data_IF_958431995878
#
_entry.id   IF_958431995878
#
_cell.length_a   1.000
_cell.length_b   1.000
_cell.length_c   1.000
_cell.angle_alpha   90.00
_cell.angle_beta   90.00
_cell.angle_gamma   90.00
#
_symmetry.space_group_name_H-M   'P 1'
#
loop_
_entity.id
_entity.type
_entity.pdbx_description
1 polymer ?
#
# COMPACT_ATOMS: atom_id res chain seq x y z
N UNK A 1 -4.52 1.49 -26.07
CA UNK A 1 -6.39 1.45 -26.13
C UNK A 1 -6.37 2.13 -24.79
N UNK A 2 -7.44 3.52 -24.71
CA UNK A 2 -7.82 3.61 -23.54
C UNK A 2 -8.92 3.18 -22.63
N UNK A 3 -8.61 2.59 -21.92
CA UNK A 3 -9.54 1.64 -20.93
C UNK A 3 -10.13 2.60 -20.21
N UNK A 4 -11.33 3.55 -20.54
CA UNK A 4 -12.10 4.22 -19.50
C UNK A 4 -12.88 3.25 -18.84
N UNK A 5 -13.17 3.61 -17.53
CA UNK A 5 -14.00 2.93 -16.44
C UNK A 5 -15.25 3.17 -16.91
N UNK A 6 -15.28 4.06 -17.08
CA UNK A 6 -16.90 5.27 -17.24
C UNK A 6 -17.58 4.46 -17.96
N UNK A 7 -17.67 3.30 -19.07
CA UNK A 7 -18.74 2.81 -19.83
C UNK A 7 -18.39 1.03 -20.17
N UNK A 8 -19.35 0.40 -20.01
CA UNK A 8 -19.16 -0.94 -19.87
C UNK A 8 -19.63 -1.68 -18.59
N UNK A 9 -19.72 -2.90 -18.15
CA UNK A 9 -20.04 -3.84 -17.21
C UNK A 9 -19.20 -3.38 -16.12
N UNK A 10 -19.61 -2.84 -15.26
CA UNK A 10 -18.57 -2.68 -13.97
C UNK A 10 -17.52 -3.40 -13.25
N UNK A 11 -18.51 -4.42 -12.70
CA UNK A 11 -17.68 -5.61 -12.28
C UNK A 11 -16.81 -6.07 -13.31
N UNK A 12 -16.76 -6.50 -14.50
CA UNK A 12 -15.80 -6.98 -15.74
C UNK A 12 -14.74 -5.97 -15.29
N UNK A 13 -15.28 -4.47 -15.36
CA UNK A 13 -14.07 -3.57 -15.75
C UNK A 13 -13.13 -3.83 -14.74
N UNK A 14 -13.91 -4.00 -13.45
CA UNK A 14 -12.89 -3.45 -11.59
C UNK A 14 -12.32 -4.98 -11.75
N UNK A 15 -12.99 -5.71 -12.16
CA UNK A 15 -12.19 -7.63 -12.13
C UNK A 15 -10.53 -7.47 -13.29
N UNK A 16 -11.29 -6.95 -14.31
CA UNK A 16 -10.13 -6.85 -15.35
C UNK A 16 -8.89 -5.63 -14.98
N UNK A 17 -9.46 -4.49 -14.37
CA UNK A 17 -8.37 -4.09 -13.90
C UNK A 17 -7.40 -4.60 -12.42
N UNK A 18 -7.88 -5.31 -11.44
CA UNK A 18 -7.77 -5.62 -10.16
C UNK A 18 -6.96 -6.96 -10.98
N UNK A 19 -6.87 -7.52 -11.80
CA UNK A 19 -6.00 -8.97 -12.14
C UNK A 19 -4.67 -8.65 -11.89
N UNK A 20 -3.85 -7.81 -12.57
CA UNK A 20 -3.07 -7.31 -13.31
C UNK A 20 -2.16 -7.00 -12.15
N UNK A 21 -3.19 -5.86 -10.99
CA UNK A 21 -2.66 -5.36 -9.89
C UNK A 21 -2.19 -6.64 -8.90
N UNK A 22 -3.01 -7.62 -8.61
CA UNK A 22 -3.25 -8.77 -7.73
C UNK A 22 -1.62 -9.25 -8.09
N UNK A 23 -1.23 -10.01 -9.42
CA UNK A 23 0.03 -10.52 -9.95
C UNK A 23 0.99 -9.72 -9.21
N UNK A 24 1.13 -8.34 -9.75
CA UNK A 24 2.14 -7.19 -9.24
C UNK A 24 2.03 -7.21 -7.67
N UNK A 25 1.25 -7.37 -7.14
CA UNK A 25 1.56 -7.46 -5.47
C UNK A 25 2.10 -8.95 -4.95
N UNK A 26 1.47 -9.73 -5.87
CA UNK A 26 2.17 -11.34 -5.52
C UNK A 26 3.27 -11.64 -6.17
N UNK A 27 3.85 -10.80 -6.90
CA UNK A 27 5.25 -11.10 -7.17
C UNK A 27 6.05 -10.14 -6.47
N UNK A 28 5.69 -9.32 -5.81
CA UNK A 28 6.14 -8.04 -5.07
C UNK A 28 6.34 -9.08 -3.63
N UNK A 29 5.45 -9.93 -2.94
CA UNK A 29 5.91 -10.50 -1.82
C UNK A 29 6.65 -11.34 -1.71
N UNK A 30 6.53 -12.31 -3.51
CA UNK A 30 7.89 -12.91 -3.42
C UNK A 30 9.16 -13.07 -3.56
N UNK A 31 9.00 -11.70 -4.51
CA UNK A 31 10.53 -11.18 -4.20
C UNK A 31 11.26 -10.55 -2.99
N UNK A 32 10.07 -10.06 -2.27
CA UNK A 32 10.24 -9.87 -0.84
C UNK A 32 11.20 -10.78 0.33
N UNK A 33 10.21 -12.20 0.19
CA UNK A 33 10.44 -13.41 0.92
C UNK A 33 11.74 -14.15 0.23
N UNK A 34 12.18 -13.85 -1.62
CA UNK A 34 13.46 -14.21 -1.83
C UNK A 34 14.96 -13.54 -1.76
N UNK A 35 14.65 -12.24 -1.32
CA UNK A 35 15.52 -11.37 -1.23
C UNK A 35 16.09 -11.33 0.08
N UNK A 36 14.97 -11.67 1.26
CA UNK A 36 15.36 -12.16 2.81
C UNK A 36 16.05 -13.52 2.65
N UNK A 37 15.33 -14.75 1.90
CA UNK A 37 16.36 -15.11 1.83
C UNK A 37 17.74 -15.52 1.22
N UNK A 38 17.86 -15.29 0.04
CA UNK A 38 19.71 -14.86 -0.97
C UNK A 38 20.20 -13.87 1.01
N UNK A 39 19.77 -13.06 1.51
CA UNK A 39 20.47 -12.54 2.48
C UNK A 39 21.05 -13.38 3.42
N UNK A 40 19.96 -14.35 4.14
CA UNK A 40 19.96 -14.90 5.48
C UNK A 40 21.10 -16.60 5.13
N UNK A 41 20.73 -16.82 3.52
CA UNK A 41 21.14 -18.19 3.02
C UNK A 41 23.11 -17.73 2.68
N UNK A 42 23.23 -16.27 1.97
CA UNK A 42 24.60 -15.88 1.74
C UNK A 42 25.38 -15.55 3.25
N UNK A 43 24.89 -14.49 3.46
CA UNK A 43 25.47 -13.42 4.49
C UNK A 43 25.22 -13.87 5.85
N UNK A 44 24.52 -14.80 6.17
CA UNK A 44 23.97 -15.44 7.76
C UNK A 44 23.05 -14.81 8.43
N UNK A 45 22.65 -15.33 9.65
CA UNK A 45 21.53 -14.83 10.20
C UNK A 45 21.69 -13.53 11.05
N UNK A 46 22.72 -13.00 10.50
CA UNK A 46 23.42 -11.54 11.78
C UNK A 46 22.40 -10.25 10.68
N UNK A 47 23.44 -10.81 9.23
CA UNK A 47 22.70 -9.91 8.40
C UNK A 47 21.16 -9.69 7.81
N UNK A 48 20.79 -11.03 8.33
CA UNK A 48 19.05 -11.11 7.73
C UNK A 48 18.77 -10.25 9.54
N UNK A 49 18.97 -10.37 10.78
CA UNK A 49 18.75 -9.76 11.83
C UNK A 49 18.75 -8.23 11.65
N UNK A 50 20.18 -7.75 10.68
CA UNK A 50 19.81 -6.39 10.70
C UNK A 50 19.02 -5.66 9.06
N UNK A 51 18.91 -6.01 8.50
CA UNK A 51 18.00 -6.23 7.20
C UNK A 51 16.85 -6.06 7.79
N UNK A 52 16.25 -6.97 8.77
CA UNK A 52 15.11 -7.16 9.47
C UNK A 52 14.82 -6.20 10.50
N UNK A 53 15.67 -5.62 11.17
CA UNK A 53 15.43 -4.50 11.69
C UNK A 53 14.88 -2.95 11.51
N UNK A 54 15.24 -3.25 9.90
CA UNK A 54 14.73 -2.09 9.31
C UNK A 54 13.31 -1.83 8.83
N UNK A 55 12.95 -3.25 8.60
CA UNK A 55 11.56 -2.91 7.74
C UNK A 55 10.42 -2.64 8.89
N UNK A 56 10.21 -1.90 10.17
CA UNK A 56 8.98 -0.97 10.47
C UNK A 56 9.80 0.35 9.63
N UNK A 57 10.59 0.74 9.67
CA UNK A 57 11.02 2.13 9.65
C UNK A 57 10.55 2.28 7.85
N UNK A 58 11.00 1.15 7.45
CA UNK A 58 10.68 0.88 6.02
C UNK A 58 9.31 1.25 5.47
N UNK A 59 8.69 0.23 6.25
CA UNK A 59 7.22 0.35 5.91
C UNK A 59 6.57 2.10 6.00
N UNK A 60 7.05 2.27 7.32
CA UNK A 60 6.76 3.90 7.68
C UNK A 60 6.55 5.10 6.39
N UNK A 61 7.94 4.62 6.41
CA UNK A 61 8.10 5.94 5.44
C UNK A 61 8.25 5.39 3.81
N UNK A 62 8.37 4.24 3.66
CA UNK A 62 8.12 3.89 2.20
C UNK A 62 6.99 3.69 1.79
N UNK A 63 5.76 3.12 2.60
CA UNK A 63 4.24 3.55 2.95
C UNK A 63 3.87 4.94 2.47
N UNK A 64 4.57 5.76 3.22
CA UNK A 64 3.87 7.74 3.24
C UNK A 64 4.12 7.38 2.10
N UNK A 65 5.50 6.94 1.31
CA UNK A 65 5.44 7.33 -0.11
C UNK A 65 4.35 7.31 -0.99
N UNK A 66 4.20 5.05 -0.87
CA UNK A 66 3.20 4.80 -1.79
C UNK A 66 1.75 5.27 -1.85
N UNK A 67 1.69 6.02 -0.26
CA UNK A 67 0.32 6.26 -0.24
C UNK A 67 -0.04 7.54 -0.95
N UNK A 68 1.04 8.43 -0.31
CA UNK A 68 0.80 10.23 -1.24
C UNK A 68 0.97 9.98 -2.83
N UNK A 69 1.43 9.42 -3.46
CA UNK A 69 1.59 8.81 -4.51
C UNK A 69 0.46 8.59 -5.31
N UNK A 70 -0.30 8.00 -4.61
CA UNK A 70 -1.63 7.21 -4.68
C UNK A 70 -2.53 8.27 -4.99
N UNK A 71 -2.66 9.20 -3.56
CA UNK A 71 -3.60 9.60 -3.40
C UNK A 71 -3.39 11.45 -4.91
N UNK A 72 -1.77 11.68 -5.08
CA UNK A 72 -1.78 12.33 -6.47
C UNK A 72 -2.25 12.04 -7.53
N UNK A 73 -3.08 10.21 -7.81
CA UNK A 73 -3.37 9.98 -8.82
C UNK A 73 -4.74 10.48 -9.03
N UNK A 74 -6.05 10.56 -7.74
CA UNK A 74 -6.49 10.68 -7.62
C UNK A 74 -7.50 11.69 -8.45
N UNK A 75 -7.05 13.01 -8.46
CA UNK A 75 -7.63 14.31 -9.02
C UNK A 75 -7.25 13.73 -10.53
N UNK A 76 -6.26 12.95 -10.87
CA UNK A 76 -5.60 12.90 -12.00
C UNK A 76 -6.78 11.95 -12.58
N UNK A 77 -7.04 11.13 -12.10
CA UNK A 77 -7.96 10.06 -12.60
C UNK A 77 -9.82 10.68 -12.76
N UNK A 78 -10.23 11.64 -11.78
CA UNK A 78 -11.25 12.65 -11.44
C UNK A 78 -11.02 13.09 -13.14
N UNK A 79 -10.28 13.72 -13.48
CA UNK A 79 -10.35 14.31 -14.29
C UNK A 79 -10.00 13.74 -15.99
N UNK A 80 -9.66 12.79 -15.92
CA UNK A 80 -9.63 11.89 -16.85
C UNK A 80 -11.06 11.33 -17.05
N UNK A 81 -11.31 10.80 -16.31
CA UNK A 81 -12.90 10.19 -16.28
C UNK A 81 -13.79 11.57 -16.57
N UNK A 82 -13.79 12.64 -16.41
CA UNK A 82 -14.21 14.14 -16.68
C UNK A 82 -13.70 14.29 -18.37
N UNK A 83 -13.19 13.49 -18.79
CA UNK A 83 -12.50 13.89 -20.06
C UNK A 83 -11.93 14.97 -20.38
N UNK A 84 -11.20 15.72 -19.25
CA UNK A 84 -10.84 16.59 -19.29
C UNK A 84 -9.06 16.81 -19.56
N UNK A 85 -8.55 16.67 -20.74
CA UNK A 85 -7.18 16.40 -20.65
C UNK A 85 -6.41 17.61 -20.09
N UNK A 86 -6.64 19.05 -20.26
CA UNK A 86 -5.98 20.15 -20.21
C UNK A 86 -6.11 19.79 -18.33
N UNK A 87 -7.07 19.98 -17.74
CA UNK A 87 -7.04 19.82 -15.88
C UNK A 87 -5.78 18.39 -15.42
N UNK A 88 -6.15 17.38 -16.27
CA UNK A 88 -5.50 16.55 -16.08
C UNK A 88 -4.20 16.88 -16.14
N UNK A 89 -3.08 17.62 -17.46
CA UNK A 89 -2.20 17.62 -17.45
C UNK A 89 -1.41 18.59 -16.44
N UNK A 90 -1.97 19.28 -15.64
CA UNK A 90 -1.75 20.44 -14.69
C UNK A 90 -1.97 19.82 -13.76
N UNK A 91 -2.67 19.13 -13.12
CA UNK A 91 -2.35 18.59 -12.12
C UNK A 91 -1.42 17.45 -12.22
N UNK A 92 -0.77 16.62 -13.35
CA UNK A 92 0.37 15.89 -13.45
C UNK A 92 1.08 16.78 -13.45
N UNK A 93 1.77 17.74 -13.95
CA UNK A 93 2.37 18.68 -13.75
C UNK A 93 2.67 18.94 -12.32
N UNK A 94 1.47 19.48 -11.41
CA UNK A 94 1.69 19.95 -10.03
C UNK A 94 2.36 18.20 -9.20
N UNK A 95 1.79 17.58 -9.34
CA UNK A 95 2.24 15.98 -9.01
C UNK A 95 3.65 16.01 -9.06
N UNK A 96 4.66 15.83 -10.59
CA UNK A 96 5.98 15.88 -10.63
C UNK A 96 6.70 17.27 -9.76
N UNK A 97 6.29 18.07 -9.30
CA UNK A 97 6.48 19.10 -8.75
C UNK A 97 6.90 18.60 -7.37
N UNK A 98 5.62 18.19 -6.98
CA UNK A 98 5.54 17.83 -5.32
C UNK A 98 6.42 16.26 -4.86
N UNK A 99 6.05 15.48 -6.13
CA UNK A 99 7.13 14.24 -5.73
C UNK A 99 8.67 14.28 -5.48
N UNK A 100 8.99 15.63 -6.75
CA UNK A 100 10.51 15.93 -6.26
C UNK A 100 10.78 16.15 -5.40
N UNK A 101 9.76 17.65 -4.89
CA UNK A 101 9.86 18.53 -3.19
C UNK A 101 9.59 17.45 -2.14
N UNK A 102 9.24 16.09 -2.37
CA UNK A 102 8.77 15.64 -1.51
C UNK A 102 10.10 14.16 -1.26
N UNK A 103 10.41 14.09 -2.50
CA UNK A 103 11.69 13.10 -2.53
C UNK A 103 12.67 13.57 -2.52
N UNK A 104 13.10 15.14 -2.58
CA UNK A 104 14.27 15.97 -1.68
C UNK A 104 14.28 15.86 -0.44
N UNK A 105 12.84 16.55 0.15
CA UNK A 105 12.76 16.45 1.73
C UNK A 105 13.05 15.08 2.82
N UNK A 106 12.08 14.00 2.23
CA UNK A 106 12.52 12.97 2.87
C UNK A 106 13.86 12.41 2.44
N UNK A 107 14.60 12.15 1.52
CA UNK A 107 15.78 11.61 1.12
C UNK A 107 16.75 12.46 2.30
N UNK A 108 16.67 13.98 2.48
CA UNK A 108 17.70 14.59 3.17
C UNK A 108 17.27 14.13 4.79
N UNK A 109 16.46 14.38 5.24
CA UNK A 109 15.55 14.08 6.28
C UNK A 109 16.10 12.44 6.76
N UNK A 110 15.62 11.98 6.25
CA UNK A 110 15.79 10.21 6.29
C UNK A 110 17.07 9.93 6.38
N UNK A 111 18.58 10.13 5.40
CA UNK A 111 19.69 10.22 5.57
C UNK A 111 20.19 11.31 6.77
N UNK A 112 19.81 12.81 6.93
CA UNK A 112 20.24 12.74 8.24
C UNK A 112 20.05 12.54 9.62
N UNK A 113 18.90 12.18 10.05
CA UNK A 113 18.36 11.35 11.23
C UNK A 113 18.58 10.05 11.33
N UNK A 114 18.93 9.56 10.27
CA UNK A 114 19.59 7.75 10.41
C UNK A 114 19.99 7.36 11.66
N UNK A 115 21.48 7.62 11.98
CA UNK A 115 21.39 7.15 13.05
C UNK A 115 20.52 7.15 14.37
N UNK A 116 19.97 8.40 14.17
CA UNK A 116 19.02 8.64 15.80
C UNK A 116 17.56 7.74 15.26
N UNK A 117 17.25 7.51 14.20
CA UNK A 117 16.10 6.52 13.90
C UNK A 117 16.67 4.74 14.32
N UNK A 118 18.27 4.89 14.03
CA UNK A 118 18.56 3.39 14.30
C UNK A 118 18.91 2.87 16.02
N UNK A 119 19.13 4.41 16.62
CA UNK A 119 19.05 4.81 18.09
C UNK A 119 17.76 3.79 18.77
N UNK A 120 16.62 5.25 18.35
CA UNK A 120 15.60 5.08 18.86
C UNK A 120 15.05 3.53 18.39
N UNK A 121 15.49 2.86 17.41
CA UNK A 121 14.89 1.71 17.36
C UNK A 121 15.64 0.59 18.00
N UNK A 122 16.71 0.99 18.95
CA UNK A 122 17.83 0.37 19.93
C UNK A 122 18.27 -0.97 19.18
N UNK A 123 18.75 -0.44 17.81
CA UNK A 123 19.24 -1.88 16.99
C UNK A 123 20.71 -1.94 17.94
N UNK A 124 20.74 -3.58 17.98
CA UNK A 124 21.95 -4.26 18.45
C UNK A 124 23.32 -3.46 18.18
N UNK A 125 24.41 -3.25 19.07
CA UNK A 125 25.50 -2.95 18.40
C UNK A 125 26.83 -4.00 17.22
N UNK A 126 25.94 -5.33 17.61
CA UNK A 126 26.99 -6.12 16.58
C UNK A 126 26.11 -6.35 15.30
N UNK A 127 25.04 -5.94 15.23
CA UNK A 127 24.38 -5.94 13.80
C UNK A 127 24.20 -4.01 12.95
N UNK A 128 24.39 -3.29 14.04
CA UNK A 128 24.55 -1.44 13.91
C UNK A 128 24.89 -1.61 12.65
N UNK A 129 25.94 -1.83 12.55
CA UNK A 129 27.15 -0.95 10.82
C UNK A 129 26.08 -1.45 9.65
N UNK A 130 25.80 -3.02 9.69
CA UNK A 130 25.19 -3.67 8.54
C UNK A 130 23.91 -2.91 8.16
N UNK A 131 23.10 -2.37 9.90
CA UNK A 131 21.39 -2.16 9.52
C UNK A 131 21.93 -0.63 9.15
N UNK A 132 23.18 -0.33 9.46
CA UNK A 132 23.32 1.31 9.22
C UNK A 132 23.35 1.51 7.27
N UNK A 133 24.19 1.01 6.86
CA UNK A 133 24.66 0.16 5.13
C UNK A 133 23.61 -0.03 4.43
N UNK A 134 23.24 -0.75 5.43
CA UNK A 134 21.57 -1.50 4.85
C UNK A 134 20.39 -0.20 4.14
N UNK A 135 20.12 0.28 5.54
CA UNK A 135 18.91 1.28 5.24
C UNK A 135 19.28 2.86 5.01
N UNK A 136 20.68 3.09 5.06
CA UNK A 136 21.08 4.49 4.33
C UNK A 136 21.09 4.35 2.76
N UNK A 137 21.19 3.24 1.98
CA UNK A 137 21.44 2.86 0.54
C UNK A 137 19.51 3.34 0.32
N UNK A 138 18.56 2.25 1.44
CA UNK A 138 17.22 2.01 1.04
C UNK A 138 16.86 3.77 0.93
N UNK A 139 16.99 4.32 1.70
CA UNK A 139 16.94 6.30 2.10
C UNK A 139 17.25 7.01 0.61
N UNK A 140 18.78 6.90 0.11
CA UNK A 140 18.90 7.30 -0.69
C UNK A 140 18.34 6.94 -1.88
N UNK A 141 18.09 5.83 -1.92
CA UNK A 141 16.61 5.50 -3.11
C UNK A 141 15.07 5.95 -3.00
N UNK A 142 14.91 6.72 -1.94
CA UNK A 142 13.40 7.29 -2.17
C UNK A 142 13.29 7.72 -3.53
N UNK A 143 13.80 8.78 -3.84
CA UNK A 143 13.46 9.56 -5.10
C UNK A 143 13.12 8.64 -6.13
N UNK A 144 13.59 7.52 -6.36
CA UNK A 144 13.31 6.23 -7.31
C UNK A 144 12.11 5.59 -7.48
N UNK A 145 11.56 5.33 -5.72
CA UNK A 145 10.76 4.56 -5.22
C UNK A 145 9.62 5.63 -5.37
N UNK A 146 9.58 7.15 -5.02
CA UNK A 146 8.69 7.80 -5.59
C UNK A 146 8.28 7.81 -6.68
N UNK A 147 9.45 8.47 -7.97
CA UNK A 147 9.38 8.43 -9.27
C UNK A 147 8.23 7.29 -9.74
N UNK A 148 8.62 5.83 -9.53
CA UNK A 148 8.38 4.66 -10.13
C UNK A 148 6.77 4.64 -9.68
N UNK A 149 6.60 4.94 -8.47
CA UNK A 149 5.18 4.58 -7.67
C UNK A 149 4.36 6.00 -8.49
N UNK A 150 4.71 7.10 -8.39
CA UNK A 150 3.97 8.50 -8.96
C UNK A 150 3.28 8.31 -10.42
N UNK A 151 5.02 7.65 -11.70
CA UNK A 151 4.77 6.72 -12.90
C UNK A 151 3.43 5.74 -12.71
N UNK A 152 3.53 5.01 -12.37
CA UNK A 152 2.28 3.71 -11.61
C UNK A 152 1.24 4.13 -11.45
N UNK A 153 1.17 5.42 -10.63
CA UNK A 153 -0.10 5.61 -9.86
C UNK A 153 -1.30 6.61 -11.25
N UNK A 154 -0.03 7.15 -12.34
CA UNK A 154 -0.69 7.99 -13.07
C UNK A 154 -0.95 7.08 -14.22
N UNK A 155 -0.68 5.96 -14.76
CA UNK A 155 -1.09 4.59 -15.85
C UNK A 155 -2.04 4.37 -14.90
N UNK A 156 -2.01 4.12 -13.39
CA UNK A 156 -3.45 3.36 -12.97
C UNK A 156 -4.61 4.03 -13.52
N UNK A 157 -4.32 5.57 -12.69
CA UNK A 157 -5.51 6.60 -13.36
C UNK A 157 -6.23 6.57 -14.44
N UNK A 158 -5.51 6.77 -15.36
CA UNK A 158 -6.09 6.06 -16.74
C UNK A 158 -6.36 5.12 -17.16
N UNK A 159 -6.28 4.14 -16.42
CA UNK A 159 -7.10 2.75 -16.48
C UNK A 159 -5.79 1.86 -17.13
N UNK A 160 -4.91 1.84 -16.98
CA UNK A 160 -3.78 0.98 -17.46
C UNK A 160 -3.08 0.52 -15.91
N UNK A 161 -3.74 -0.92 -15.81
CA UNK A 161 -2.91 -1.67 -14.45
C UNK A 161 -2.02 -2.70 -15.14
N UNK A 162 -2.04 -2.64 -16.51
CA UNK A 162 -0.83 -3.81 -16.90
C UNK A 162 0.55 -3.27 -16.91
N UNK A 163 0.15 -2.13 -17.76
CA UNK A 163 1.91 -1.45 -17.45
C UNK A 163 2.51 -1.63 -16.18
N UNK A 164 2.16 -1.04 -15.34
CA UNK A 164 2.90 -0.86 -14.16
C UNK A 164 3.43 -2.57 -13.40
N UNK A 165 2.43 -3.18 -13.89
CA UNK A 165 2.64 -4.87 -13.79
C UNK A 165 3.80 -5.47 -14.32
N UNK A 166 4.14 -4.69 -15.72
CA UNK A 166 5.44 -5.53 -16.66
C UNK A 166 6.35 -4.81 -15.95
N UNK A 167 6.34 -3.70 -15.89
CA UNK A 167 7.62 -3.14 -15.01
C UNK A 167 8.01 -3.49 -13.38
N UNK A 168 7.01 -4.18 -12.49
CA UNK A 168 7.10 -4.59 -11.20
C UNK A 168 7.95 -5.64 -11.57
N UNK A 169 6.96 -6.83 -12.10
CA UNK A 169 7.82 -7.74 -12.64
C UNK A 169 9.26 -8.07 -13.08
N UNK A 170 9.45 -7.16 -14.09
CA UNK A 170 11.03 -6.96 -14.32
C UNK A 170 11.71 -6.36 -13.31
N UNK A 171 11.49 -5.48 -12.10
CA UNK A 171 12.00 -4.96 -11.19
C UNK A 171 12.37 -6.22 -10.51
N UNK A 172 11.21 -7.26 -10.12
CA UNK A 172 11.38 -7.97 -9.31
C UNK A 172 12.64 -9.20 -9.88
N UNK A 173 12.52 -10.05 -10.79
CA UNK A 173 13.22 -10.21 -12.14
C UNK A 173 15.02 -9.76 -11.71
N UNK A 174 14.56 -9.01 -12.00
CA UNK A 174 16.36 -8.07 -11.92
C UNK A 174 16.94 -7.67 -10.37
N UNK A 175 16.23 -7.52 -9.61
CA UNK A 175 16.91 -7.27 -7.87
C UNK A 175 17.21 -8.46 -7.39
N UNK A 176 16.55 -10.05 -7.69
CA UNK A 176 16.79 -11.37 -7.11
C UNK A 176 18.41 -11.31 -7.95
N UNK A 177 18.54 -11.34 -9.56
CA UNK A 177 19.93 -10.98 -9.92
C UNK A 177 21.16 -10.54 -9.78
N UNK A 178 20.65 -8.95 -9.08
CA UNK A 178 21.58 -8.20 -8.68
C UNK A 178 21.38 -8.59 -6.87
N UNK A 179 21.11 -9.04 -6.54
CA UNK A 179 21.11 -9.41 -5.21
C UNK A 179 22.34 -10.43 -5.33
N UNK A 180 21.98 -11.42 -6.09
CA UNK A 180 22.90 -12.32 -5.96
C UNK A 180 24.21 -12.09 -6.62
N UNK A 181 24.30 -11.32 -7.18
CA UNK A 181 25.30 -10.62 -8.50
C UNK A 181 26.67 -9.71 -7.30
N UNK A 182 25.18 -8.68 -6.44
CA UNK A 182 26.55 -7.67 -6.00
C UNK A 182 26.83 -8.50 -4.55
N UNK A 183 25.71 -9.59 -3.92
CA UNK A 183 26.67 -10.04 -2.72
C UNK A 183 27.61 -11.12 -2.78
N UNK A 184 27.27 -11.94 -3.65
CA UNK A 184 27.97 -13.07 -3.74
C UNK A 184 29.38 -12.67 -4.78
N UNK A 185 29.02 -11.99 -5.88
CA UNK A 185 30.39 -12.05 -6.79
C UNK A 185 31.21 -10.82 -6.51
N UNK A 186 30.47 -9.58 -6.24
CA UNK A 186 30.98 -8.50 -5.48
C UNK A 186 31.76 -8.04 -3.92
N UNK A 187 30.59 -9.30 -3.28
CA UNK A 187 30.96 -9.18 -2.12
C UNK A 187 30.58 -7.81 -0.78
N UNK A 188 29.60 -7.36 -1.47
CA UNK A 188 29.01 -5.83 -0.90
C UNK A 188 28.28 -6.03 0.13
N UNK A 189 28.17 -7.32 0.79
CA UNK A 189 27.08 -7.59 2.19
C UNK A 189 26.12 -6.93 1.66
N UNK A 190 25.06 -6.75 3.32
CA UNK A 190 23.81 -6.25 2.76
C UNK A 190 23.80 -5.22 2.42
N UNK A 191 24.58 -3.96 1.97
CA UNK A 191 24.57 -3.00 1.64
C UNK A 191 24.26 -3.36 -0.12
N UNK A 192 24.45 -4.62 -0.57
CA UNK A 192 24.35 -4.87 -1.77
C UNK A 192 23.19 -5.14 -2.04
N UNK A 193 22.20 -6.09 -1.22
CA UNK A 193 21.32 -6.34 -1.00
C UNK A 193 20.26 -5.10 -1.86
N UNK A 194 20.54 -3.87 -0.44
CA UNK A 194 20.19 -2.32 -0.35
C UNK A 194 20.12 -2.25 -1.93
N UNK A 195 21.29 -1.72 -2.89
CA UNK A 195 21.84 -1.46 -3.97
C UNK A 195 21.15 -2.00 -4.66
N UNK A 196 20.90 -3.98 -5.17
CA UNK A 196 20.19 -4.14 -6.13
C UNK A 196 18.35 -3.95 -5.95
N UNK A 197 17.87 -3.48 -4.71
CA UNK A 197 17.06 -3.15 -4.53
C UNK A 197 16.37 -1.51 -5.23
N UNK A 198 17.50 -0.72 -4.77
CA UNK A 198 17.38 0.80 -5.23
C UNK A 198 17.60 1.12 -6.73
N UNK A 199 18.54 0.00 -7.28
CA UNK A 199 19.00 0.25 -8.72
C UNK A 199 17.67 -0.76 -9.45
N UNK A 200 17.29 -1.62 -8.97
CA UNK A 200 16.04 -2.25 -10.31
C UNK A 200 15.02 -1.49 -10.05
N UNK A 201 14.54 -0.76 -8.76
CA UNK A 201 13.52 0.31 -9.01
C UNK A 201 13.71 1.41 -9.93
N UNK A 202 14.79 2.13 -9.90
CA UNK A 202 15.79 3.22 -10.59
C UNK A 202 15.43 2.81 -11.85
N UNK A 203 15.62 1.40 -12.50
CA UNK A 203 15.66 0.58 -14.01
C UNK A 203 14.18 1.21 -14.12
N UNK A 204 13.26 0.58 -13.45
CA UNK A 204 12.01 0.30 -13.60
C UNK A 204 10.89 2.16 -13.95
N UNK A 205 11.15 2.77 -13.14
CA UNK A 205 10.88 4.16 -13.16
C UNK A 205 11.32 4.69 -14.05
N UNK A 206 12.86 4.26 -14.82
CA UNK A 206 12.83 4.91 -16.16
C UNK A 206 12.90 4.35 -17.44
N UNK A 207 12.44 3.25 -17.28
CA UNK A 207 11.42 2.37 -18.27
C UNK A 207 10.28 2.78 -18.11
N UNK A 208 9.46 2.79 -17.21
CA UNK A 208 8.39 3.15 -17.19
C UNK A 208 8.21 5.27 -17.80
N UNK A 209 8.73 5.75 -17.18
CA UNK A 209 8.98 7.46 -18.05
C UNK A 209 8.96 7.32 -19.63
N UNK A 210 10.14 6.72 -19.47
CA UNK A 210 10.60 6.22 -21.13
C UNK A 210 8.98 5.49 -21.97
N UNK A 211 8.11 4.77 -21.47
CA UNK A 211 7.39 4.25 -22.33
C UNK A 211 6.10 4.85 -22.18
N UNK A 212 5.92 5.91 -20.75
CA UNK A 212 4.88 7.10 -20.46
C UNK A 212 5.10 7.87 -22.09
N UNK A 213 6.01 8.32 -22.54
CA UNK A 213 7.08 9.44 -23.35
C UNK A 213 6.73 8.85 -24.66
N UNK A 214 6.91 7.38 -24.90
CA UNK A 214 6.23 6.76 -26.47
C UNK A 214 5.25 6.15 -26.33
N UNK A 215 4.70 5.61 -25.39
CA UNK A 215 3.15 5.28 -25.85
C UNK A 215 1.70 5.87 -25.47
N UNK A 216 1.90 7.10 -24.19
CA UNK A 216 0.93 7.42 -23.71
C UNK A 216 0.91 9.17 -24.47
N UNK A 217 0.29 9.47 -25.38
CA UNK A 217 0.45 10.88 -25.52
C UNK A 217 -0.65 11.74 -25.07
N UNK A 218 -1.52 11.03 -24.26
CA UNK A 218 -2.55 11.55 -23.56
C UNK A 218 -1.83 12.16 -22.26
N UNK A 219 -0.60 11.75 -22.09
CA UNK A 219 -0.27 12.07 -20.66
C UNK A 219 1.34 13.05 -21.05
N UNK A 220 0.93 13.24 -22.05
CA UNK A 220 1.91 14.63 -22.76
C UNK A 220 1.61 15.88 -22.28
N UNK A 221 2.27 16.65 -21.45
CA UNK A 221 2.32 17.86 -20.74
C UNK A 221 2.74 18.84 -22.00
N UNK A 222 1.57 20.09 -22.47
CA UNK A 222 2.08 20.86 -23.24
C UNK A 222 2.99 22.13 -22.40
N UNK A 223 3.66 23.01 -23.15
CA UNK A 223 4.41 24.20 -22.28
C UNK A 223 3.53 24.79 -21.61
N UNK A 224 2.12 25.40 -22.02
CA UNK A 224 1.32 26.22 -21.98
C UNK A 224 1.07 25.40 -19.78
N UNK A 225 0.64 24.44 -20.22
CA UNK A 225 0.02 23.91 -18.66
C UNK A 225 1.03 23.57 -17.55
N UNK A 226 2.49 23.54 -18.23
CA UNK A 226 3.38 23.59 -17.21
C UNK A 226 3.68 24.95 -16.31
N UNK A 227 2.39 25.25 -15.67
CA UNK A 227 2.67 26.17 -14.72
C UNK A 227 2.24 25.95 -13.18
N UNK A 228 3.06 26.84 -12.44
CA UNK A 228 2.57 26.66 -10.86
C UNK A 228 1.75 26.81 -10.19
N UNK A 229 0.53 26.35 -9.99
CA UNK A 229 -1.00 26.68 -9.56
C UNK A 229 -1.15 26.04 -7.75
N UNK A 230 -1.16 27.35 -7.09
CA UNK A 230 -0.95 26.92 -5.64
C UNK A 230 -2.39 26.64 -5.53
N UNK A 231 -3.81 26.63 -5.96
CA UNK A 231 -4.55 26.08 -5.71
C UNK A 231 -4.51 24.53 -6.13
N UNK A 232 -4.18 24.01 -7.27
CA UNK A 232 -3.73 22.62 -7.44
C UNK A 232 -3.18 21.93 -7.03
N UNK A 233 -2.02 22.52 -6.21
CA UNK A 233 -1.22 22.31 -5.54
C UNK A 233 -1.20 21.75 -4.26
N UNK A 234 -2.40 22.55 -3.67
CA UNK A 234 -3.07 22.42 -2.32
C UNK A 234 -4.16 21.35 -2.42
N UNK A 235 -4.92 21.21 -3.67
CA UNK A 235 -5.86 20.26 -3.73
C UNK A 235 -5.39 19.04 -3.65
N UNK A 236 -3.85 18.72 -4.60
CA UNK A 236 -3.18 17.46 -4.49
C UNK A 236 -2.95 17.00 -3.25
N UNK A 237 -2.25 18.25 -1.90
CA UNK A 237 -1.59 17.83 -1.15
C UNK A 237 -2.92 17.32 -0.02
N UNK A 238 -3.69 18.16 -0.34
CA UNK A 238 -4.88 17.54 0.82
C UNK A 238 -4.93 16.50 0.57
N UNK A 239 -4.92 15.38 -1.00
CA UNK A 239 -5.17 13.96 -0.89
C UNK A 239 -4.16 13.13 -0.92
N UNK A 240 -3.02 13.82 -1.19
CA UNK A 240 -2.40 12.61 -1.25
C UNK A 240 -1.55 12.69 0.34
N UNK A 241 -1.24 13.96 1.03
CA UNK A 241 -0.72 13.70 2.30
C UNK A 241 -1.08 12.84 3.35
N UNK A 242 -3.03 13.17 3.33
CA UNK A 242 -3.71 12.15 4.06
C UNK A 242 -3.15 10.26 4.25
N UNK A 243 -3.35 10.03 2.43
CA UNK A 243 -3.21 9.11 2.26
C UNK A 243 -2.02 8.57 2.40
N UNK A 244 -0.84 9.48 2.45
CA UNK A 244 0.55 8.91 2.82
C UNK A 244 0.44 8.34 4.64
N UNK A 245 -0.20 9.48 4.74
CA UNK A 245 -0.17 9.63 7.02
C UNK A 245 -0.64 8.30 7.11
N UNK A 246 -1.43 7.85 6.12
CA UNK A 246 -2.92 6.47 6.77
C UNK A 246 -2.00 5.21 6.91
N UNK A 247 -1.39 5.06 6.14
CA UNK A 247 0.16 3.80 6.06
C UNK A 247 0.83 3.97 6.81
N UNK A 248 1.61 5.07 7.16
CA UNK A 248 2.07 5.68 8.85
C UNK A 248 1.36 5.36 10.35
N UNK A 249 0.39 5.95 10.10
CA UNK A 249 -0.61 5.40 11.30
C UNK A 249 -0.93 3.55 11.15
N UNK A 250 -0.99 3.21 10.46
CA UNK A 250 -1.29 1.26 10.09
C UNK A 250 0.01 0.73 10.47
N UNK A 251 1.50 1.04 10.03
CA UNK A 251 2.74 1.03 9.95
C UNK A 251 2.70 0.86 12.14
N UNK A 252 2.39 2.45 12.65
CA UNK A 252 2.47 2.43 14.13
C UNK A 252 1.52 1.67 14.52
N UNK A 253 0.51 1.25 14.65
CA UNK A 253 -1.18 -0.09 14.88
C UNK A 253 0.52 -0.94 15.13
N UNK A 254 0.36 -1.53 13.75
CA UNK A 254 1.50 -2.89 13.93
C UNK A 254 2.52 -3.04 14.90
N UNK A 255 3.49 -1.75 14.59
CA UNK A 255 4.51 -1.84 15.61
C UNK A 255 4.00 -2.23 16.95
N UNK A 256 3.32 -1.28 17.78
CA UNK A 256 2.46 -1.65 19.02
C UNK A 256 2.30 -2.94 19.38
N UNK A 257 1.36 -3.58 18.49
CA UNK A 257 0.70 -4.84 18.78
C UNK A 257 2.03 -5.99 18.79
N UNK A 258 3.28 -5.41 17.55
CA UNK A 258 4.72 -6.46 17.33
C UNK A 258 5.25 -6.61 18.45
N UNK A 259 5.05 -5.19 19.45
CA UNK A 259 5.91 -4.57 20.72
C UNK A 259 5.43 -5.79 21.91
N UNK A 260 3.71 -5.68 21.59
CA UNK A 260 2.67 -6.20 23.14
C UNK A 260 3.21 -7.37 22.69
N UNK A 261 3.41 -8.40 21.78
CA UNK A 261 3.82 -9.83 21.32
C UNK A 261 5.15 -10.39 21.59
N UNK A 262 6.14 -9.01 21.54
CA UNK A 262 7.25 -9.41 21.45
C UNK A 262 7.70 -10.13 23.07
N UNK A 263 7.00 -8.89 24.43
CA UNK A 263 6.90 -9.33 25.27
C UNK A 263 6.30 -10.33 26.46
N UNK A 264 6.11 -11.47 25.28
CA UNK A 264 5.50 -12.41 25.86
C UNK A 264 6.05 -13.95 25.48
N UNK A 265 7.56 -13.70 24.54
CA UNK A 265 8.80 -14.47 24.76
C UNK A 265 8.55 -15.27 23.29
N UNK A 266 9.92 -15.91 23.22
CA UNK A 266 9.95 -16.23 21.27
C UNK A 266 9.02 -16.92 21.16
N UNK A 267 8.17 -17.82 21.40
CA UNK A 267 7.45 -19.07 20.74
C UNK A 267 6.41 -18.05 20.14
N UNK A 268 5.78 -16.91 20.90
CA UNK A 268 4.76 -16.34 20.36
C UNK A 268 4.97 -15.41 19.43
N UNK A 269 6.50 -15.05 19.12
CA UNK A 269 7.23 -13.95 18.19
C UNK A 269 7.02 -14.93 17.26
N UNK A 270 7.40 -15.68 17.13
CA UNK A 270 7.85 -16.81 16.11
C UNK A 270 6.35 -17.06 15.33
N UNK A 271 5.24 -17.84 15.83
CA UNK A 271 4.36 -17.85 15.55
C UNK A 271 3.80 -16.75 14.90
N UNK A 272 3.64 -15.29 15.78
CA UNK A 272 3.24 -14.34 15.19
C UNK A 272 3.71 -13.81 13.68
N UNK A 273 4.98 -13.69 13.83
CA UNK A 273 5.88 -13.91 12.66
C UNK A 273 5.58 -14.46 11.15
N UNK A 274 5.33 -16.19 11.79
CA UNK A 274 5.23 -16.67 10.43
C UNK A 274 3.60 -16.33 10.13
N UNK A 275 2.33 -16.13 11.34
CA UNK A 275 1.05 -15.81 11.07
C UNK A 275 0.93 -14.09 10.14
N UNK A 276 1.94 -13.13 10.43
CA UNK A 276 1.72 -12.16 9.36
C UNK A 276 2.53 -12.39 8.32
N UNK A 277 3.38 -13.12 7.71
CA UNK A 277 3.93 -13.08 6.51
C UNK A 277 2.60 -14.22 5.56
N UNK A 278 2.20 -15.33 6.42
CA UNK A 278 0.45 -15.72 5.64
C UNK A 278 0.16 -15.29 5.51
N UNK A 279 -0.95 -13.74 6.25
CA UNK A 279 -1.68 -12.45 6.15
C UNK A 279 -0.75 -11.84 4.90
N UNK A 280 0.23 -11.50 4.94
CA UNK A 280 0.69 -10.60 3.96
C UNK A 280 0.23 -11.23 2.16
N UNK A 281 0.30 -12.36 2.30
CA UNK A 281 0.03 -12.87 0.75
C UNK A 281 -1.71 -12.76 0.45
N UNK A 282 -2.31 -13.40 1.99
CA UNK A 282 -4.01 -13.24 1.47
C UNK A 282 -4.48 -11.84 1.47
N UNK A 283 -3.20 -10.77 2.02
CA UNK A 283 -3.90 -9.28 2.06
C UNK A 283 -3.81 -8.96 0.47
N UNK A 284 -3.49 -9.43 -0.52
CA UNK A 284 -3.02 -8.90 -1.99
C UNK A 284 -4.03 -8.84 -2.48
N UNK A 285 -5.14 -9.75 -2.71
CA UNK A 285 -6.28 -9.53 -3.18
C UNK A 285 -7.31 -8.17 -3.01
N UNK A 286 -6.92 -8.33 -1.26
CA UNK A 286 -7.86 -7.00 -1.30
C UNK A 286 -7.40 -5.67 -1.37
N UNK A 287 -6.11 -5.40 -1.99
CA UNK A 287 -5.73 -3.89 -2.03
C UNK A 287 -5.73 -4.12 -3.37
N UNK A 288 -5.38 -5.21 -4.28
CA UNK A 288 -6.10 -4.99 -5.59
C UNK A 288 -7.38 -4.28 -6.23
N UNK A 289 -8.38 -5.23 -5.66
CA UNK A 289 -9.67 -4.78 -5.57
C UNK A 289 -9.59 -3.65 -5.24
N UNK A 290 -9.46 -2.94 -3.98
CA UNK A 290 -9.69 -1.68 -3.48
C UNK A 290 -9.20 -1.13 -4.34
N UNK A 291 -8.01 -1.23 -4.97
CA UNK A 291 -7.00 -0.04 -6.04
C UNK A 291 -7.72 0.09 -6.90
N UNK A 292 -8.32 -1.18 -7.69
CA UNK A 292 -9.42 -1.37 -8.92
C UNK A 292 -10.95 -0.37 -8.87
N UNK A 293 -11.35 -0.77 -7.58
CA UNK A 293 -12.81 0.27 -7.16
C UNK A 293 -12.44 1.28 -6.83
N UNK A 294 -11.36 2.21 -6.33
CA UNK A 294 -11.06 3.16 -5.83
C UNK A 294 -10.67 4.03 -7.53
N UNK A 295 -10.11 3.61 -8.34
CA UNK A 295 -10.24 4.32 -9.48
C UNK A 295 -11.41 3.87 -10.55
N UNK A 296 -11.97 3.18 -10.37
CA UNK A 296 -13.23 3.38 -11.07
C UNK A 296 -14.27 4.20 -10.52
N UNK A 297 -14.13 4.46 -8.94
CA UNK A 297 -15.02 5.74 -8.72
C UNK A 297 -14.59 7.32 -8.73
N UNK A 298 -13.04 7.04 -8.86
CA UNK A 298 -12.57 7.97 -9.18
C UNK A 298 -12.80 8.97 -10.63
N UNK A 299 -13.19 8.14 -11.65
CA UNK A 299 -13.14 7.88 -13.05
C UNK A 299 -14.84 8.54 -13.16
N UNK A 300 -15.59 7.49 -12.36
CA UNK A 300 -16.87 7.85 -12.58
C UNK A 300 -17.76 9.16 -11.76
N UNK A 301 -17.11 9.74 -10.63
CA UNK A 301 -17.04 11.11 -10.36
C UNK A 301 -16.41 11.79 -10.80
N UNK A 302 -15.56 12.05 -12.03
CA UNK A 302 -15.49 13.08 -12.55
C UNK A 302 -16.05 13.12 -14.07
N UNK A 303 -17.16 11.42 -14.60
CA UNK A 303 -17.71 12.09 -15.46
C UNK A 303 -19.09 12.25 -15.26
N UNK A 304 -19.29 12.15 -13.40
CA UNK A 304 -20.77 12.36 -12.55
C UNK A 304 -21.61 11.84 -12.88
N UNK A 305 -21.32 10.30 -13.51
CA UNK A 305 -21.98 9.58 -13.01
C UNK A 305 -22.15 8.32 -11.63
N UNK A 306 -23.08 9.11 -11.35
CA UNK A 306 -23.26 8.91 -9.37
C UNK A 306 -23.82 6.82 -9.25
N UNK A 307 -24.52 6.34 -10.49
CA UNK A 307 -24.98 5.05 -10.18
C UNK A 307 -24.14 4.51 -10.30
N UNK A 308 -23.26 4.49 -11.13
CA UNK A 308 -22.01 3.75 -11.43
C UNK A 308 -20.91 3.92 -10.34
N UNK A 309 -20.83 4.94 -9.39
CA UNK A 309 -19.99 5.02 -8.29
C UNK A 309 -20.97 3.91 -7.37
N UNK A 310 -22.16 4.25 -6.83
CA UNK A 310 -23.10 3.50 -5.90
C UNK A 310 -22.56 1.49 -6.68
N UNK A 311 -22.97 1.88 -7.75
CA UNK A 311 -22.86 -0.07 -8.20
C UNK A 311 -21.46 -0.68 -8.02
N UNK A 312 -20.52 0.30 -8.48
CA UNK A 312 -19.06 0.38 -8.06
C UNK A 312 -18.51 -0.17 -6.76
N UNK A 313 -19.00 0.67 -5.96
CA UNK A 313 -18.44 0.16 -4.23
C UNK A 313 -19.47 -0.86 -4.11
N UNK A 314 -20.89 -1.05 -4.22
CA UNK A 314 -21.43 -1.94 -3.63
C UNK A 314 -20.99 -3.71 -4.13
N UNK A 315 -20.74 -3.57 -6.02
CA UNK A 315 -20.26 -5.20 -6.80
C UNK A 315 -18.57 -5.10 -5.74
N UNK A 316 -17.82 -3.89 -6.10
CA UNK A 316 -16.58 -4.56 -5.09
C UNK A 316 -16.93 -4.61 -3.62
N UNK A 317 -17.28 -4.29 -2.85
CA UNK A 317 -17.60 -4.96 -1.65
C UNK A 317 -18.41 -6.44 -1.61
N UNK A 318 -18.94 -6.49 -2.74
CA UNK A 318 -19.34 -8.07 -2.06
C UNK A 318 -18.17 -8.95 -2.82
N UNK A 319 -17.67 -8.36 -3.87
CA UNK A 319 -16.41 -9.59 -4.17
C UNK A 319 -15.45 -9.29 -3.07
N UNK A 320 -14.96 -8.45 -2.57
CA UNK A 320 -14.19 -8.10 -1.31
C UNK A 320 -14.69 -8.94 0.00
N UNK A 321 -16.16 -9.18 0.55
CA UNK A 321 -16.59 -9.86 1.46
C UNK A 321 -16.55 -11.22 0.77
N UNK A 322 -16.95 -11.68 -0.52
CA UNK A 322 -17.04 -13.30 -0.86
C UNK A 322 -15.94 -13.77 -0.69
N UNK A 323 -13.97 -12.81 -1.30
CA UNK A 323 -12.92 -13.42 -1.00
C UNK A 323 -12.41 -13.65 0.56
N UNK A 324 -13.18 -12.52 1.21
CA UNK A 324 -12.94 -12.64 3.02
C UNK A 324 -13.40 -13.70 3.27
N UNK A 325 -14.62 -14.14 3.09
CA UNK A 325 -15.08 -15.46 3.80
C UNK A 325 -14.42 -16.59 2.87
N UNK A 326 -14.06 -16.80 1.86
CA UNK A 326 -12.95 -17.82 1.75
C UNK A 326 -12.10 -18.30 1.88
N UNK A 327 -11.26 -17.00 1.68
CA UNK A 327 -9.82 -17.03 2.88
C UNK A 327 -10.20 -17.04 3.84
N UNK A 328 -10.49 -16.39 4.52
CA UNK A 328 -11.36 -16.87 6.18
C UNK A 328 -11.38 -18.31 6.70
N UNK A 329 -12.36 -19.02 5.75
CA UNK A 329 -12.00 -20.00 5.79
C UNK A 329 -11.12 -20.85 5.43
N UNK A 330 -10.72 -20.71 4.03
CA UNK A 330 -8.41 -21.16 4.01
C UNK A 330 -7.73 -21.16 5.31
N UNK A 331 -7.96 -19.87 6.06
CA UNK A 331 -7.22 -19.77 7.35
C UNK A 331 -7.38 -20.94 8.30
N UNK A 332 -9.06 -20.89 8.59
CA UNK A 332 -9.46 -21.47 9.67
C UNK A 332 -9.50 -23.07 9.65
N UNK A 333 -9.28 -23.84 8.26
CA UNK A 333 -9.12 -24.88 7.97
C UNK A 333 -7.63 -25.50 7.65
N UNK A 334 -7.20 -24.62 7.30
CA UNK A 334 -5.52 -24.83 6.71
C UNK A 334 -4.65 -24.19 7.34
N UNK A 335 -4.84 -23.67 8.27
CA UNK A 335 -3.91 -22.47 9.22
C UNK A 335 -2.85 -23.20 9.63
N UNK A 336 -2.81 -24.33 10.52
CA UNK A 336 -1.89 -25.24 10.90
C UNK A 336 -0.82 -25.64 9.59
N UNK A 337 -1.61 -26.02 8.42
CA UNK A 337 -0.50 -26.50 7.12
C UNK A 337 0.38 -25.51 6.81
N UNK A 338 -0.61 -24.07 6.67
CA UNK A 338 0.21 -23.01 6.11
C UNK A 338 1.58 -22.13 7.01
N UNK A 339 1.11 -22.66 8.42
CA UNK A 339 2.18 -22.38 9.09
C UNK A 339 3.68 -22.95 9.02
N UNK A 340 3.38 -24.55 8.55
CA UNK A 340 4.69 -25.10 8.26
C UNK A 340 5.63 -24.62 7.39
N UNK A 341 5.23 -23.93 6.60
CA UNK A 341 5.70 -23.54 5.40
C UNK A 341 6.70 -22.61 6.21
N UNK A 342 6.39 -22.00 7.76
CA UNK A 342 7.33 -20.92 7.91
C UNK A 342 8.35 -21.45 9.33
N UNK A 343 7.61 -22.83 9.99
CA UNK A 343 7.71 -22.93 11.08
C UNK A 343 8.42 -24.54 10.79
N UNK A 344 9.34 -25.11 11.44
CA UNK A 344 9.85 -26.46 11.27
C UNK A 344 10.04 -27.13 12.71
N UNK A 345 9.48 -28.14 13.49
CA UNK A 345 9.43 -29.17 14.66
C UNK A 345 9.40 -28.79 15.56
N UNK A 346 8.85 -27.44 15.59
CA UNK A 346 8.40 -26.77 17.32
C UNK A 346 6.43 -26.84 17.06
N UNK A 347 5.59 -27.96 17.83
CA UNK A 347 4.54 -28.43 17.51
C UNK A 347 4.06 -26.96 18.49
N UNK A 348 4.35 -26.32 19.76
CA UNK A 348 3.44 -25.09 20.35
C UNK A 348 3.75 -23.92 19.66
N UNK A 349 4.64 -23.73 18.84
CA UNK A 349 4.58 -22.57 17.57
C UNK A 349 3.49 -22.60 16.47
N UNK A 350 3.68 -23.68 16.29
CA UNK A 350 2.50 -24.56 15.05
C UNK A 350 1.22 -24.26 15.41
N UNK A 351 1.08 -24.67 16.89
CA UNK A 351 -0.56 -24.27 17.22
C UNK A 351 -0.79 -23.19 17.84
N UNK A 352 0.46 -21.72 18.54
CA UNK A 352 0.34 -20.94 18.44
C UNK A 352 -0.30 -19.46 16.83
N UNK A 353 0.42 -20.13 15.89
CA UNK A 353 0.34 -19.45 14.38
C UNK A 353 -1.13 -20.25 14.27
N UNK A 354 -1.16 -21.17 14.47
CA UNK A 354 -2.75 -21.58 13.99
C UNK A 354 -4.03 -21.23 14.53
N UNK A 355 -4.03 -20.84 15.93
CA UNK A 355 -4.82 -20.31 16.75
C UNK A 355 -4.83 -18.79 16.25
N UNK A 356 -3.54 -18.10 15.79
CA UNK A 356 -3.57 -16.85 15.19
C UNK A 356 -4.12 -16.56 13.98
N UNK A 357 -4.07 -17.57 12.71
CA UNK A 357 -4.52 -17.38 12.06
C UNK A 357 -5.91 -18.04 11.72
N UNK A 358 -6.44 -18.85 12.68
CA UNK A 358 -8.12 -19.22 12.55
C UNK A 358 -8.44 -18.24 13.37
N UNK A 359 -8.25 -17.11 14.48
CA UNK A 359 -8.52 -15.82 14.54
C UNK A 359 -8.95 -15.13 13.69
N UNK A 360 -7.95 -14.69 13.07
CA UNK A 360 -7.89 -13.87 12.06
C UNK A 360 -9.14 -14.47 10.74
N UNK A 361 -9.41 -15.62 10.74
CA UNK A 361 -10.22 -15.59 9.65
C UNK A 361 -11.67 -15.86 9.58
N UNK A 362 -11.88 -15.97 11.38
CA UNK A 362 -13.43 -15.51 11.46
C UNK A 362 -13.88 -13.66 11.35
N UNK A 363 -12.82 -12.93 11.26
CA UNK A 363 -13.10 -11.55 10.53
C UNK A 363 -12.64 -11.02 9.50
N UNK A 364 -11.89 -12.08 8.97
CA UNK A 364 -11.07 -11.70 7.32
C UNK A 364 -12.38 -10.99 6.66
N UNK A 365 -13.59 -11.26 6.54
CA UNK A 365 -14.53 -10.31 5.48
C UNK A 365 -14.64 -9.22 5.73
N UNK A 366 -14.17 -8.86 7.09
CA UNK A 366 -14.63 -6.95 7.46
C UNK A 366 -13.62 -6.76 6.35
N UNK A 367 -12.20 -6.89 6.47
CA UNK A 367 -11.32 -6.46 5.49
C UNK A 367 -11.71 -6.37 3.76
N UNK A 368 -12.73 -6.99 3.38
CA UNK A 368 -13.54 -6.87 2.15
C UNK A 368 -14.27 -5.72 2.24
N UNK A 369 -14.82 -5.34 3.17
CA UNK A 369 -15.84 -4.00 3.43
C UNK A 369 -14.44 -2.82 3.84
N UNK A 370 -13.72 -2.64 4.74
CA UNK A 370 -13.03 -2.14 4.82
C UNK A 370 -12.01 -1.32 4.03
N UNK A 371 -11.39 -2.08 3.59
CA UNK A 371 -10.40 -1.74 2.40
C UNK A 371 -11.07 -1.19 1.00
N UNK A 372 -12.33 -1.55 0.44
CA UNK A 372 -12.74 -1.37 -0.87
C UNK A 372 -13.72 -0.17 -0.24
N UNK A 373 -14.34 0.00 1.12
CA UNK A 373 -14.63 1.06 1.19
C UNK A 373 -13.91 2.47 1.62
N UNK A 374 -12.81 2.53 1.99
CA UNK A 374 -12.09 3.38 2.43
C UNK A 374 -11.40 3.78 1.43
N UNK A 375 -10.78 2.94 0.65
CA UNK A 375 -10.32 3.48 -0.81
C UNK A 375 -11.05 3.50 -1.60
N UNK A 376 -12.25 3.44 -1.75
CA UNK A 376 -13.56 4.60 -2.22
C UNK A 376 -13.44 6.04 -1.80
N UNK A 377 -13.87 5.42 -0.67
CA UNK A 377 -13.91 7.28 0.08
C UNK A 377 -12.88 8.32 -0.80
N UNK A 378 -11.95 7.77 -0.69
CA UNK A 378 -10.05 8.54 -0.70
C UNK A 378 -10.15 8.74 -2.21
N UNK A 379 -10.90 7.61 -3.29
CA UNK A 379 -11.01 7.82 -4.69
C UNK A 379 -12.25 8.84 -4.82
N UNK A 380 -13.27 9.36 -4.51
CA UNK A 380 -13.90 10.32 -4.49
C UNK A 380 -13.37 11.74 -3.84
N UNK A 381 -12.10 11.60 -3.06
CA UNK A 381 -11.66 12.87 -2.90
C UNK A 381 -12.18 12.94 -1.46
N UNK A 382 -12.27 12.49 -0.38
CA UNK A 382 -12.20 12.57 0.83
C UNK A 382 -11.23 11.53 1.67
N UNK A 383 -9.96 12.26 1.60
CA UNK A 383 -9.07 11.59 1.79
C UNK A 383 -8.48 11.59 3.19
N UNK A 384 -9.78 12.70 3.87
CA UNK A 384 -9.43 13.52 5.43
C UNK A 384 -10.38 12.65 5.95
N UNK A 385 -11.61 11.80 5.13
CA UNK A 385 -12.53 10.63 5.97
C UNK A 385 -11.48 9.69 6.16
N UNK A 386 -10.85 9.03 5.84
CA UNK A 386 -10.20 8.10 5.36
C UNK A 386 -9.13 7.48 6.34
N UNK A 387 -8.24 8.77 6.22
CA UNK A 387 -7.25 8.64 7.35
C UNK A 387 -8.26 8.74 8.76
N UNK A 388 -8.93 8.92 9.59
CA UNK A 388 -9.84 8.51 10.55
C UNK A 388 -10.28 7.16 10.69
N UNK A 389 -10.44 6.41 9.85
CA UNK A 389 -10.16 5.18 9.61
C UNK A 389 -9.13 4.00 10.34
N UNK A 390 -8.17 5.01 9.74
CA UNK A 390 -6.78 4.41 10.48
C UNK A 390 -6.49 4.52 11.41
N UNK A 391 -6.95 5.65 12.04
CA UNK A 391 -6.70 6.07 13.82
C UNK A 391 -7.53 5.76 14.37
N UNK A 392 -8.69 4.78 14.08
CA UNK A 392 -9.51 4.10 15.17
C UNK A 392 -9.05 2.97 14.97
N UNK A 393 -8.83 2.09 13.82
CA UNK A 393 -8.10 1.00 13.77
C UNK A 393 -6.51 1.10 15.05
N UNK A 394 -5.73 1.92 14.80
CA UNK A 394 -4.79 2.12 15.38
C UNK A 394 -5.17 2.27 17.29
N UNK A 395 -6.19 3.05 17.26
CA UNK A 395 -6.81 3.17 18.71
C UNK A 395 -7.50 1.80 19.18
N UNK A 396 -7.99 1.00 18.48
CA UNK A 396 -8.48 -0.12 18.79
C UNK A 396 -7.44 -1.35 19.23
N UNK A 397 -6.88 -1.18 18.24
CA UNK A 397 -5.44 -2.37 18.56
C UNK A 397 -4.66 -1.59 19.44
N UNK A 398 -4.33 -0.76 19.62
CA UNK A 398 -3.97 -0.09 20.86
C UNK A 398 -4.03 -0.79 22.59
N UNK A 399 -5.34 -0.53 22.34
CA UNK A 399 -6.46 -0.64 23.54
C UNK A 399 -6.55 -2.16 23.54
N UNK A 400 -6.81 -3.14 23.43
CA UNK A 400 -6.73 -4.72 23.50
C UNK A 400 -4.60 -4.99 23.86
N UNK A 401 -3.99 -4.22 23.35
CA UNK A 401 -2.66 -4.07 23.36
C UNK A 401 -2.55 -4.02 24.50
N UNK A 402 -2.69 -2.71 25.05
CA UNK A 402 -2.23 -1.87 26.26
C UNK A 402 -2.87 -2.67 27.72
N UNK A 403 -4.34 -3.01 27.22
CA UNK A 403 -5.67 -3.19 28.23
C UNK A 403 -6.19 -4.90 28.99
N UNK A 404 -5.78 -5.38 27.45
CA UNK A 404 -5.87 -6.84 27.55
C UNK A 404 -4.54 -7.94 27.55
N UNK A 405 -3.63 -7.34 27.20
CA UNK A 405 -2.17 -8.30 26.53
C UNK A 405 -1.75 -8.81 28.24
N UNK A 406 -1.65 -7.95 29.31
CA UNK A 406 -1.44 -8.11 30.18
C UNK A 406 -2.22 -9.26 30.90
N UNK A 407 -3.41 -9.64 30.86
CA UNK A 407 -4.40 -10.52 31.28
C UNK A 407 -4.37 -11.86 30.61
N UNK A 408 -4.33 -11.59 29.56
CA UNK A 408 -4.87 -12.56 28.47
C UNK A 408 -3.62 -12.95 27.79
N UNK A 409 -2.50 -12.57 27.77
CA UNK A 409 -1.21 -12.98 27.12
C UNK A 409 -1.75 -13.00 25.58
N UNK A 410 -1.28 -13.88 24.97
CA UNK A 410 -1.01 -13.94 23.38
C UNK A 410 -2.81 -14.26 23.13
N UNK A 411 -3.77 -14.07 23.71
CA UNK A 411 -5.12 -14.65 23.05
C UNK A 411 -5.40 -13.35 23.31
N UNK A 412 -5.26 -12.35 24.12
CA UNK A 412 -5.61 -10.57 23.32
C UNK A 412 -4.77 -10.21 21.81
N UNK A 413 -3.35 -10.48 21.87
CA UNK A 413 -2.84 -10.67 20.23
C UNK A 413 -3.48 -10.89 19.38
N UNK A 414 -4.05 -12.45 19.22
CA UNK A 414 -5.09 -12.78 18.54
C UNK A 414 -6.19 -12.41 17.90
N UNK A 415 -6.73 -10.85 18.35
CA UNK A 415 -7.84 -10.31 18.68
C UNK A 415 -7.71 -9.01 18.41
N UNK A 416 -6.52 -8.44 18.44
CA UNK A 416 -6.07 -7.03 18.16
C UNK A 416 -6.40 -6.70 17.11
N UNK A 417 -6.01 -7.71 15.97
CA UNK A 417 -6.47 -7.03 14.64
C UNK A 417 -7.91 -7.41 14.23
N UNK A 418 -8.83 -7.83 14.50
CA UNK A 418 -10.57 -8.11 14.26
C UNK A 418 -10.74 -6.87 15.27
N UNK A 419 -10.76 -6.64 16.25
CA UNK A 419 -10.87 -5.35 17.02
C UNK A 419 -11.11 -4.13 16.62
N UNK A 420 -9.83 -3.88 15.66
CA UNK A 420 -9.52 -3.10 15.11
C UNK A 420 -10.17 -2.91 13.32
N UNK A 421 -10.20 -3.63 12.76
CA UNK A 421 -11.28 -3.91 11.79
C UNK A 421 -12.69 -3.80 12.01
N UNK A 422 -13.36 -4.41 13.51
CA UNK A 422 -14.53 -3.78 13.40
C UNK A 422 -14.61 -2.48 13.61
N UNK A 423 -14.09 -2.02 14.65
CA UNK A 423 -14.03 -0.49 14.58
C UNK A 423 -13.91 0.24 13.45
N UNK A 424 -13.20 0.16 12.82
CA UNK A 424 -13.45 0.83 11.49
C UNK A 424 -14.05 0.25 10.73
N UNK A 425 -14.60 -0.82 10.53
CA UNK A 425 -15.75 -0.47 9.50
C UNK A 425 -16.60 0.25 10.32
N UNK A 426 -17.42 0.03 11.28
CA UNK A 426 -18.20 0.96 12.50
C UNK A 426 -18.20 2.54 12.24
N UNK A 427 -16.73 2.61 11.89
CA UNK A 427 -16.79 4.03 11.79
C UNK A 427 -17.16 4.70 9.96
N UNK A 428 -16.75 3.57 9.31
CA UNK A 428 -16.82 4.02 7.75
C UNK A 428 -18.76 3.38 7.47
N UNK A 429 -19.30 3.15 8.41
CA UNK A 429 -20.87 3.36 7.70
C UNK A 429 -21.24 4.32 7.55
N UNK A 430 -21.24 5.49 8.61
CA UNK A 430 -21.68 6.66 8.91
C UNK A 430 -20.88 7.48 7.74
N UNK A 431 -19.92 7.41 8.00
CA UNK A 431 -18.98 8.40 6.92
C UNK A 431 -18.94 7.88 5.20
N UNK A 432 -19.68 6.87 5.36
CA UNK A 432 -19.93 6.20 3.37
C UNK A 432 -21.32 7.22 3.16
N UNK A 433 -22.18 6.87 3.96
CA UNK A 433 -23.82 7.33 3.78
C UNK A 433 -23.01 9.07 3.61
N UNK A 434 -22.53 9.44 4.78
CA UNK A 434 -22.64 10.98 4.67
C UNK A 434 -21.95 11.02 3.47
N UNK A 435 -20.78 10.82 2.66
CA UNK A 435 -19.57 11.06 1.49
C UNK A 435 -20.90 10.74 0.86
N UNK A 436 -21.67 9.69 0.18
CA UNK A 436 -22.47 9.24 -0.95
C UNK A 436 -23.48 10.52 -0.95
N UNK A 437 -24.16 11.17 0.11
CA UNK A 437 -24.90 12.14 0.29
C UNK A 437 -24.30 13.63 -0.22
N UNK A 438 -23.02 13.61 -0.04
CA UNK A 438 -21.98 15.39 -0.23
C UNK A 438 -22.12 14.96 -1.64
N UNK A 439 -21.63 13.74 -2.76
CA UNK A 439 -21.59 13.77 -3.43
C UNK A 439 -22.64 13.61 -4.45
N UNK A 440 -23.68 13.17 -3.89
CA UNK A 440 -25.38 13.13 -4.79
C UNK A 440 -25.33 14.50 -4.60
N UNK A 441 -25.26 15.79 -3.95
CA UNK A 441 -25.64 17.14 -3.92
C UNK A 441 -24.63 17.44 -4.67
N UNK A 442 -23.11 17.86 -4.50
CA UNK A 442 -22.20 18.04 -5.23
C UNK A 442 -22.49 18.01 -7.14
N UNK A 443 -22.85 16.39 -7.74
CA UNK A 443 -23.23 16.13 -8.80
C UNK A 443 -24.40 16.70 -9.44
N UNK A 444 -25.38 16.99 -8.47
CA UNK A 444 -26.89 17.53 -8.92
C UNK A 444 -26.71 18.87 -9.23
N UNK A 445 -25.59 19.86 -7.97
CA UNK A 445 -25.97 21.38 -8.12
C UNK A 445 -24.84 21.42 -9.39
N UNK A 446 -24.19 20.48 -9.89
CA UNK A 446 -22.97 21.01 -11.03
C UNK A 446 -23.63 20.66 -12.36
N UNK A 447 -24.78 20.06 -12.65
CA UNK A 447 -25.27 19.00 -13.37
C UNK A 447 -26.33 19.87 -13.70
N UNK A 448 -26.84 20.74 -12.54
CA UNK A 448 -27.83 21.88 -13.22
C UNK A 448 -27.03 23.38 -13.28
N UNK A 449 -25.85 23.57 -13.18
CA UNK A 449 -25.00 25.22 -13.32
C UNK A 449 -24.82 24.35 -14.52
N UNK A 450 -24.70 23.23 -15.18
CA UNK A 450 -23.82 22.94 -16.66
C UNK A 450 -25.76 23.31 -17.60
N UNK A 451 -26.74 23.37 -17.10
CA UNK A 451 -27.69 22.83 -17.71
C UNK A 451 -28.24 24.93 -18.01
N UNK A 452 -28.03 25.69 -16.93
CA UNK A 452 -28.36 27.16 -16.92
C UNK A 452 -27.30 27.85 -17.65
N UNK A 453 -26.29 27.57 -18.14
CA UNK A 453 -25.19 27.96 -18.61
C UNK A 453 -25.27 27.64 -20.27
N UNK A 454 -26.46 26.51 -20.53
CA UNK A 454 -26.74 26.37 -22.07
C UNK A 454 -27.43 27.41 -22.76
#
# INVERSE_FOLDING_TARGET
MRKSMVEGNSLKLILQFAIPLLLGNLFQQTYNVADAAIVGQTLGPAALAAVGATSSVQFLVLGFCIGTMAGFAVPIAQRFGANDSKGMHKFEFQGCVWTFIIAVILTVATCFFCPLILDLLRVPAEIYQDTYNYIIVIFIGIPFTLLYNYLSSILRAIGDSKTPFIFLAISAVLNIFLDIFCIINLKWGVAGAAIATVFSQAVSAVLCLILIVMKFPILHIHSEERKFDSELSKQLLVMGIPMGLQYSITAIGSMIMQSANNSLGTVYVSAFTAGVKIKQFLLCPFDALATAVSTFVSQNYGAKKEDRIKEGLRKGTYVGVAYGVLAGIFMILFGKVLSTLFITGDETVLSAADLYLRRAGYAWWLLGILNVVRMSIQGLGYAMRAIYCGVVEMICRTAVCVFLVADFGFNAITWADQSAWLGAVLYLIPVTIITMRDISEQIHNEVKADILMK
#
